data_IF_786648752227
#
_entry.id   IF_786648752227
#
_cell.length_a   1.000
_cell.length_b   1.000
_cell.length_c   1.000
_cell.angle_alpha   90.00
_cell.angle_beta   90.00
_cell.angle_gamma   90.00
#
_symmetry.space_group_name_H-M   'P 1'
#
loop_
_entity.id
_entity.type
_entity.pdbx_description
1 polymer ?
#
# COMPACT_ATOMS: atom_id res chain seq x y z
N UNK A 1 7.92 37.53 -2.04
CA UNK A 1 7.51 36.38 -1.91
C UNK A 1 8.90 35.07 -2.51
N UNK A 2 9.37 35.35 -3.52
CA UNK A 2 10.50 34.69 -3.79
C UNK A 2 11.99 34.56 -2.98
N UNK A 3 12.20 35.37 -2.31
CA UNK A 3 13.31 35.40 -1.17
C UNK A 3 12.99 34.53 -0.20
N UNK A 4 12.05 34.34 0.15
CA UNK A 4 11.47 33.19 0.99
C UNK A 4 11.81 32.08 0.75
N UNK A 5 11.36 31.95 -0.39
CA UNK A 5 10.98 30.57 -0.96
C UNK A 5 12.88 30.03 -1.13
N UNK A 6 13.68 31.30 -1.39
CA UNK A 6 15.14 31.04 -1.66
C UNK A 6 15.67 30.61 -0.36
N UNK A 7 16.06 31.39 0.71
CA UNK A 7 16.18 31.03 2.12
C UNK A 7 15.71 29.79 3.00
N UNK A 8 14.11 29.70 2.39
CA UNK A 8 13.88 28.13 2.80
C UNK A 8 14.46 26.87 1.95
N UNK A 9 13.98 26.96 0.88
CA UNK A 9 14.82 25.97 -0.01
C UNK A 9 16.40 25.69 0.46
N UNK A 10 17.25 27.12 1.13
CA UNK A 10 18.40 26.85 1.09
C UNK A 10 18.52 26.16 2.71
N UNK A 11 17.86 26.65 3.85
CA UNK A 11 17.20 25.99 4.70
C UNK A 11 16.86 24.15 4.86
N UNK A 12 16.07 24.18 3.97
CA UNK A 12 15.37 22.56 3.76
C UNK A 12 16.73 21.69 3.29
N UNK A 13 17.52 22.49 2.53
CA UNK A 13 18.85 21.78 1.58
C UNK A 13 19.86 21.77 2.86
N UNK A 14 20.05 22.26 3.85
CA UNK A 14 20.77 22.60 4.73
C UNK A 14 20.43 21.27 6.18
N UNK A 15 19.07 21.25 6.15
CA UNK A 15 19.00 20.43 7.02
C UNK A 15 18.43 19.32 7.03
N UNK A 16 18.15 19.13 5.35
CA UNK A 16 18.54 17.50 5.09
C UNK A 16 20.18 16.66 5.20
N UNK A 17 20.91 17.67 4.54
CA UNK A 17 22.12 17.30 3.85
C UNK A 17 23.69 17.55 5.28
N UNK A 18 22.70 18.16 6.48
CA UNK A 18 23.84 18.09 8.09
C UNK A 18 22.91 17.42 9.20
N UNK A 19 21.92 16.61 8.94
CA UNK A 19 21.41 16.23 10.47
C UNK A 19 20.65 15.15 9.97
N UNK A 20 20.95 14.29 8.80
CA UNK A 20 20.11 13.04 7.96
C UNK A 20 19.04 13.13 8.64
N UNK A 21 18.81 11.81 9.27
CA UNK A 21 16.93 11.67 9.30
C UNK A 21 16.21 12.88 10.58
N UNK A 22 16.83 13.70 11.30
CA UNK A 22 16.70 14.73 12.17
C UNK A 22 16.23 15.77 10.91
N UNK A 23 16.80 16.36 10.16
CA UNK A 23 16.61 16.91 9.19
C UNK A 23 15.84 17.03 8.26
N UNK A 24 15.42 15.62 7.55
CA UNK A 24 14.56 15.19 6.68
C UNK A 24 12.98 15.11 8.04
N UNK A 25 12.68 15.16 9.02
CA UNK A 25 11.77 15.40 10.34
C UNK A 25 11.60 16.64 10.30
N UNK A 26 12.26 17.60 10.36
CA UNK A 26 12.12 18.97 10.71
C UNK A 26 11.49 19.31 9.32
N UNK A 27 11.91 19.24 7.94
CA UNK A 27 11.94 20.14 6.94
C UNK A 27 10.20 19.64 6.28
N UNK A 28 10.06 18.02 7.12
CA UNK A 28 8.27 17.70 7.24
C UNK A 28 7.66 17.86 7.88
N UNK A 29 7.68 18.41 9.11
CA UNK A 29 7.07 19.28 10.09
C UNK A 29 6.89 20.29 9.62
N UNK A 30 7.49 20.77 9.07
CA UNK A 30 7.62 22.52 8.40
C UNK A 30 6.78 22.00 7.12
N UNK A 31 6.94 21.36 6.42
CA UNK A 31 6.29 21.10 5.52
C UNK A 31 4.73 20.99 5.56
N UNK A 32 4.07 20.12 6.55
CA UNK A 32 3.07 19.74 6.89
C UNK A 32 2.43 21.07 7.35
N UNK A 33 3.09 21.47 8.63
CA UNK A 33 2.66 22.86 8.87
C UNK A 33 2.34 24.05 7.75
N UNK A 34 3.23 23.94 6.77
CA UNK A 34 2.96 25.15 5.67
C UNK A 34 2.01 25.03 4.80
N UNK A 35 2.05 23.37 3.93
CA UNK A 35 1.09 23.05 3.00
C UNK A 35 -0.25 22.62 3.70
N UNK A 36 -0.79 23.54 4.63
CA UNK A 36 -2.34 23.53 4.98
C UNK A 36 -3.16 23.63 3.69
N UNK A 37 -3.11 23.24 2.75
CA UNK A 37 -4.22 22.94 1.49
C UNK A 37 -5.20 21.85 1.75
N UNK A 38 -4.22 20.41 2.86
CA UNK A 38 -5.01 19.54 2.62
C UNK A 38 -6.29 19.88 4.04
N UNK A 39 -7.74 19.65 3.60
CA UNK A 39 -7.89 19.67 4.55
C UNK A 39 -8.38 19.07 5.59
N UNK A 40 -8.28 19.11 6.50
CA UNK A 40 -7.89 18.05 7.96
C UNK A 40 -9.45 17.26 8.49
N UNK A 41 -8.61 16.27 8.52
CA UNK A 41 -10.28 14.71 8.97
C UNK A 41 -10.62 15.82 10.33
N UNK A 42 -11.72 16.01 10.18
CA UNK A 42 -12.80 16.81 11.00
C UNK A 42 -13.63 15.52 11.69
N UNK A 43 -13.60 15.77 13.01
CA UNK A 43 -14.03 14.56 14.25
C UNK A 43 -15.88 15.02 13.65
N UNK A 44 -16.57 13.61 13.62
CA UNK A 44 -17.59 13.41 13.09
C UNK A 44 -18.79 14.63 14.23
N UNK A 45 -18.12 14.36 15.70
CA UNK A 45 -18.69 15.67 16.11
C UNK A 45 -18.89 17.16 16.29
N UNK A 46 -18.00 17.36 15.45
CA UNK A 46 -17.70 18.59 15.30
C UNK A 46 -18.18 19.35 13.90
N UNK A 47 -18.76 18.46 13.22
CA UNK A 47 -19.14 18.87 11.68
C UNK A 47 -20.45 19.24 11.83
N UNK A 48 -20.98 20.53 11.11
CA UNK A 48 -22.26 21.53 11.39
C UNK A 48 -23.27 20.33 11.23
N UNK A 49 -24.32 19.87 11.22
CA UNK A 49 -25.88 19.35 10.68
C UNK A 49 -26.17 19.88 9.78
N UNK A 50 -26.22 20.89 9.13
CA UNK A 50 -26.00 20.94 7.71
C UNK A 50 -25.27 20.37 6.78
N UNK A 51 -23.98 20.35 7.74
CA UNK A 51 -23.00 19.65 6.63
C UNK A 51 -23.13 18.23 6.63
N UNK A 52 -23.94 17.51 7.52
CA UNK A 52 -24.07 16.31 7.81
C UNK A 52 -24.56 15.49 7.04
N UNK A 53 -25.56 16.30 5.94
CA UNK A 53 -26.73 15.63 4.89
C UNK A 53 -25.49 15.59 3.80
N UNK A 54 -24.61 16.11 3.34
CA UNK A 54 -24.11 15.57 1.70
C UNK A 54 -23.07 14.58 2.49
N UNK A 55 -22.93 14.12 3.03
CA UNK A 55 -21.99 13.37 3.72
C UNK A 55 -22.42 11.81 3.35
N UNK A 56 -21.55 11.34 2.64
CA UNK A 56 -21.42 9.92 2.20
C UNK A 56 -20.69 9.17 3.70
N UNK A 57 -21.90 8.62 4.34
CA UNK A 57 -21.77 7.51 5.51
C UNK A 57 -21.82 5.94 4.88
N UNK A 58 -20.50 5.95 5.28
CA UNK A 58 -19.81 4.53 4.57
C UNK A 58 -19.74 3.10 5.19
N UNK A 59 -20.18 3.54 6.74
CA UNK A 59 -19.92 2.88 8.06
C UNK A 59 -21.45 1.40 8.48
N UNK A 60 -20.99 0.65 8.58
CA UNK A 60 -22.03 -0.69 9.47
C UNK A 60 -21.46 -1.25 10.64
N UNK A 61 -22.35 -1.30 11.42
CA UNK A 61 -22.19 -2.10 12.87
C UNK A 61 -21.14 -3.03 12.91
N UNK A 62 -20.68 -3.56 13.60
CA UNK A 62 -19.57 -4.29 13.70
C UNK A 62 -19.99 -5.20 14.41
N UNK A 63 -20.29 -6.56 13.25
CA UNK A 63 -21.18 -7.51 13.71
C UNK A 63 -20.30 -9.25 14.32
N UNK A 64 -18.54 -8.35 14.32
CA UNK A 64 -17.75 -9.42 14.80
C UNK A 64 -16.59 -8.84 15.22
N UNK A 65 -15.90 -9.08 16.58
CA UNK A 65 -14.76 -8.27 16.96
C UNK A 65 -13.57 -9.30 16.26
N UNK A 66 -13.76 -10.16 15.56
CA UNK A 66 -12.93 -11.09 14.68
C UNK A 66 -11.76 -10.19 14.09
N UNK A 67 -10.03 -10.20 14.18
CA UNK A 67 -9.16 -9.71 13.90
C UNK A 67 -8.28 -10.64 12.64
N UNK A 68 -8.61 -10.59 11.45
CA UNK A 68 -7.54 -11.34 10.63
C UNK A 68 -6.56 -11.72 10.24
N UNK A 69 -5.40 -10.14 11.18
CA UNK A 69 -4.55 -10.64 11.08
C UNK A 69 -4.03 -11.67 12.43
N UNK A 70 -4.46 -11.08 14.11
CA UNK A 70 -3.71 -11.38 14.97
C UNK A 70 -4.65 -12.74 15.79
N UNK A 71 -6.39 -13.00 15.06
CA UNK A 71 -6.96 -14.06 14.88
C UNK A 71 -7.33 -13.41 16.48
N UNK A 72 -7.20 -12.28 17.25
CA UNK A 72 -8.12 -11.77 18.40
C UNK A 72 -9.07 -11.62 18.37
N UNK A 73 -9.97 -11.74 19.00
CA UNK A 73 -11.50 -11.76 19.24
C UNK A 73 -12.18 -11.25 20.23
N UNK A 74 -11.34 -10.14 21.03
CA UNK A 74 -11.13 -8.95 22.00
C UNK A 74 -12.46 -7.52 21.19
N UNK A 75 -12.80 -6.85 21.93
CA UNK A 75 -14.06 -5.72 21.36
C UNK A 75 -12.61 -4.57 20.31
N UNK A 76 -12.70 -4.38 19.62
CA UNK A 76 -12.35 -3.50 18.56
C UNK A 76 -12.32 -1.83 19.29
N UNK A 77 -11.14 -1.59 19.28
CA UNK A 77 -11.25 0.03 19.54
C UNK A 77 -11.57 1.09 18.23
N UNK A 78 -12.59 1.62 18.38
CA UNK A 78 -12.69 3.01 17.25
C UNK A 78 -11.71 3.71 17.86
N UNK A 79 -10.63 4.18 16.60
CA UNK A 79 -9.83 5.18 16.95
C UNK A 79 -9.88 6.30 16.27
N UNK A 80 -10.77 6.16 15.18
CA UNK A 80 -11.07 7.51 14.49
C UNK A 80 -12.61 7.58 14.25
N UNK A 81 -13.22 9.02 14.56
CA UNK A 81 -14.95 8.81 13.68
C UNK A 81 -14.43 10.15 12.88
N UNK A 82 -14.57 10.48 11.22
CA UNK A 82 -13.78 11.73 11.02
C UNK A 82 -14.61 11.65 9.83
N UNK A 83 -14.48 12.77 9.26
CA UNK A 83 -14.79 13.08 7.92
C UNK A 83 -14.36 13.92 7.18
N UNK A 84 -13.45 13.77 6.11
CA UNK A 84 -12.69 14.54 4.74
C UNK A 84 -13.20 14.12 3.79
N UNK A 85 -12.52 15.49 3.05
CA UNK A 85 -12.71 15.85 1.41
C UNK A 85 -11.78 15.04 0.52
N UNK A 86 -12.06 13.69 -0.17
CA UNK A 86 -11.32 13.42 -0.79
C UNK A 86 -11.88 13.37 -2.50
N UNK A 87 -11.11 14.23 -3.11
CA UNK A 87 -11.33 14.52 -4.68
C UNK A 87 -13.01 14.94 -4.71
N UNK A 88 -13.22 15.76 -3.77
CA UNK A 88 -14.46 16.23 -4.13
C UNK A 88 -15.49 15.79 -3.76
N UNK A 89 -15.41 14.78 -2.86
CA UNK A 89 -16.63 14.12 -1.91
C UNK A 89 -15.97 13.79 -0.61
N UNK A 90 -17.00 14.49 -0.06
CA UNK A 90 -16.97 13.96 1.81
C UNK A 90 -17.60 13.07 2.03
N UNK A 91 -16.57 12.00 2.87
CA UNK A 91 -16.86 10.90 3.37
C UNK A 91 -16.78 10.89 4.98
N UNK A 92 -17.63 9.86 5.58
CA UNK A 92 -17.47 9.81 6.66
C UNK A 92 -16.94 8.56 7.61
N UNK A 93 -15.68 8.34 7.68
CA UNK A 93 -15.07 7.10 8.16
C UNK A 93 -14.74 6.90 9.53
N UNK A 94 -15.33 5.54 9.97
CA UNK A 94 -15.02 5.52 11.23
C UNK A 94 -13.61 4.36 11.50
N UNK A 95 -12.57 4.06 12.10
CA UNK A 95 -11.54 3.36 12.00
C UNK A 95 -11.33 2.31 13.23
N UNK A 96 -11.49 1.64 13.14
CA UNK A 96 -11.62 0.46 14.00
C UNK A 96 -10.04 -0.22 14.27
N UNK A 97 -9.63 -0.60 15.67
CA UNK A 97 -8.52 -0.80 15.68
C UNK A 97 -7.97 -2.22 16.62
N UNK A 98 -7.51 -3.48 16.26
CA UNK A 98 -7.57 -4.48 16.64
C UNK A 98 -6.66 -4.49 17.94
N UNK A 99 -6.74 -4.47 19.81
CA UNK A 99 -6.24 -4.22 20.54
C UNK A 99 -4.72 -4.79 20.81
N UNK A 100 -4.49 -6.00 20.32
CA UNK A 100 -3.55 -6.25 20.46
C UNK A 100 -2.31 -6.10 19.26
N UNK A 101 -2.91 -6.69 18.16
CA UNK A 101 -1.37 -6.19 16.56
C UNK A 101 -2.00 -4.76 16.27
N UNK A 102 -2.83 -3.74 16.26
CA UNK A 102 -2.65 -2.62 16.31
C UNK A 102 -2.97 -2.73 15.03
N UNK A 103 -3.83 -3.45 14.08
CA UNK A 103 -4.23 -3.53 12.44
C UNK A 103 -5.57 -2.63 12.37
N UNK A 104 -5.36 -1.75 11.83
CA UNK A 104 -6.38 -0.71 11.57
C UNK A 104 -7.31 -1.30 10.14
N UNK A 105 -8.52 -0.61 10.41
CA UNK A 105 -9.84 -1.22 9.41
C UNK A 105 -10.81 -0.16 9.88
N UNK A 106 -11.92 0.36 8.11
CA UNK A 106 -12.95 0.53 8.11
C UNK A 106 -13.93 -0.80 8.12
N UNK A 107 -15.25 -0.51 8.46
CA UNK A 107 -16.02 -1.37 8.75
C UNK A 107 -17.09 -0.46 7.39
N UNK A 108 -17.02 -1.31 6.37
CA UNK A 108 -18.06 -0.52 5.39
C UNK A 108 -18.57 -1.54 4.85
N UNK A 109 -20.40 -1.55 4.67
CA UNK A 109 -20.81 -2.27 3.62
C UNK A 109 -20.21 -2.36 1.87
N UNK A 110 -19.54 -3.53 1.69
CA UNK A 110 -18.93 -3.36 0.32
C UNK A 110 -19.60 -4.48 -0.31
N UNK A 111 -20.11 -4.41 -1.53
CA UNK A 111 -20.59 -5.43 -2.61
C UNK A 111 -19.32 -6.37 -2.58
N UNK A 112 -19.56 -7.60 -3.52
CA UNK A 112 -18.04 -8.29 -4.06
C UNK A 112 -17.54 -7.78 -4.26
N UNK A 113 -16.15 -7.46 -4.95
CA UNK A 113 -14.78 -6.97 -4.74
C UNK A 113 -14.82 -6.55 -5.90
N UNK A 114 -15.04 -7.56 -7.03
CA UNK A 114 -15.16 -7.46 -8.83
C UNK A 114 -16.66 -6.16 -8.50
N UNK A 115 -17.49 -6.43 -7.86
CA UNK A 115 -18.80 -5.12 -8.49
C UNK A 115 -18.45 -4.25 -8.05
N UNK A 116 -17.31 -4.05 -7.01
CA UNK A 116 -16.89 -2.94 -6.29
C UNK A 116 -16.32 -2.06 -7.51
N UNK A 117 -15.35 -2.88 -7.75
CA UNK A 117 -14.55 -1.95 -8.83
C UNK A 117 -14.65 -1.85 -10.03
N UNK A 118 -15.77 -2.67 -10.57
CA UNK A 118 -16.91 -2.27 -11.83
C UNK A 118 -17.34 -1.40 -11.71
N UNK A 119 -18.33 -0.95 -10.83
CA UNK A 119 -19.03 0.81 -10.61
C UNK A 119 -18.11 1.38 -9.98
N UNK A 120 -17.09 1.19 -9.34
CA UNK A 120 -15.53 2.52 -9.11
C UNK A 120 -14.41 2.08 -9.89
N UNK A 121 -14.60 2.26 -11.58
CA UNK A 121 -13.44 1.78 -12.37
C UNK A 121 -12.07 2.82 -11.85
N UNK A 122 -10.87 2.46 -11.06
CA UNK A 122 -9.95 3.22 -10.41
C UNK A 122 -9.19 3.14 -11.89
N UNK A 123 -8.73 4.55 -11.68
CA UNK A 123 -8.17 5.05 -13.12
C UNK A 123 -6.76 6.10 -12.79
N UNK A 124 -6.00 5.52 -11.78
CA UNK A 124 -4.96 5.87 -11.28
C UNK A 124 -3.49 6.09 -12.17
N UNK A 125 -4.23 5.98 -13.79
CA UNK A 125 -3.08 5.83 -14.58
C UNK A 125 -2.97 6.94 -15.29
N UNK A 126 -3.15 8.04 -15.20
CA UNK A 126 -3.50 9.25 -16.25
C UNK A 126 -2.17 9.68 -16.83
N UNK A 127 -1.22 9.69 -16.30
CA UNK A 127 0.02 9.88 -16.94
C UNK A 127 0.87 8.69 -17.02
N UNK A 128 0.78 7.37 -16.71
CA UNK A 128 1.60 6.44 -17.10
C UNK A 128 2.86 6.15 -15.62
N UNK A 129 2.54 6.69 -14.53
CA UNK A 129 3.50 6.78 -13.64
C UNK A 129 3.74 5.32 -12.55
N UNK A 130 2.28 5.05 -12.53
CA UNK A 130 2.17 3.33 -11.88
C UNK A 130 2.90 2.61 -12.71
N UNK A 131 2.87 2.76 -13.97
CA UNK A 131 3.55 1.45 -15.47
C UNK A 131 4.73 1.33 -14.66
N UNK A 132 5.36 2.47 -14.82
CA UNK A 132 6.76 2.29 -14.84
C UNK A 132 7.60 1.87 -12.77
N UNK A 133 6.32 2.43 -11.89
CA UNK A 133 6.66 1.67 -11.02
C UNK A 133 6.81 -0.10 -10.80
N UNK A 134 5.98 -0.81 -11.52
CA UNK A 134 5.32 -1.90 -11.67
C UNK A 134 6.81 -2.73 -12.27
N UNK A 135 7.55 -1.88 -13.24
CA UNK A 135 8.28 -2.46 -14.17
C UNK A 135 9.56 -2.30 -13.40
N UNK A 136 9.61 -1.13 -12.46
CA UNK A 136 11.00 -1.35 -11.88
C UNK A 136 11.02 -1.89 -10.88
N UNK A 137 10.03 -2.58 -9.86
CA UNK A 137 9.65 -3.72 -9.01
C UNK A 137 9.78 -5.15 -9.56
N UNK A 138 9.42 -5.13 -10.27
CA UNK A 138 9.09 -6.65 -11.58
C UNK A 138 10.93 -6.39 -11.53
N UNK A 139 11.75 -5.63 -12.24
CA UNK A 139 13.12 -5.72 -12.18
C UNK A 139 13.75 -5.36 -11.13
N UNK A 140 13.74 -5.17 -9.93
CA UNK A 140 14.55 -5.33 -8.71
C UNK A 140 14.23 -6.77 -7.98
N UNK A 141 13.29 -6.84 -7.98
CA UNK A 141 12.56 -8.64 -8.04
C UNK A 141 13.67 -9.64 -8.82
N UNK A 142 13.50 -9.81 -10.08
CA UNK A 142 13.81 -10.68 -10.74
C UNK A 142 14.98 -10.80 -10.53
N UNK A 143 16.03 -9.20 -10.62
CA UNK A 143 17.40 -9.31 -9.61
C UNK A 143 18.16 -9.91 -8.30
N UNK A 144 16.71 -10.28 -7.74
CA UNK A 144 17.04 -10.28 -6.26
C UNK A 144 16.88 -11.81 -6.24
N UNK A 145 16.01 -12.16 -7.14
CA UNK A 145 16.34 -14.19 -7.31
C UNK A 145 17.83 -14.38 -7.98
N UNK A 146 18.29 -13.83 -8.71
CA UNK A 146 19.36 -14.16 -9.47
C UNK A 146 18.43 -14.47 -10.84
N UNK A 147 17.26 -13.73 -10.84
CA UNK A 147 16.53 -14.05 -12.42
C UNK A 147 16.89 -13.70 -13.71
N UNK A 148 16.69 -14.16 -14.66
CA UNK A 148 16.84 -13.40 -16.13
C UNK A 148 15.52 -13.17 -16.61
N UNK A 149 15.48 -13.09 -17.95
CA UNK A 149 14.38 -12.47 -18.50
C UNK A 149 13.37 -13.36 -18.69
N UNK A 150 13.80 -14.87 -17.96
CA UNK A 150 12.92 -16.26 -18.15
C UNK A 150 11.88 -16.10 -17.49
N UNK A 151 12.44 -15.49 -16.26
CA UNK A 151 11.35 -15.28 -15.26
C UNK A 151 9.62 -15.50 -15.16
N UNK A 152 8.67 -16.15 -14.62
CA UNK A 152 7.45 -15.89 -14.70
C UNK A 152 7.02 -14.56 -13.77
N UNK A 153 6.53 -13.73 -14.29
CA UNK A 153 6.06 -12.59 -13.96
C UNK A 153 4.97 -12.53 -13.83
N UNK A 154 4.00 -12.01 -12.38
CA UNK A 154 2.67 -11.81 -12.63
C UNK A 154 2.60 -10.45 -12.13
N UNK A 155 2.05 -9.76 -12.86
CA UNK A 155 1.19 -8.10 -12.14
C UNK A 155 0.05 -8.10 -11.68
N UNK A 156 -0.40 -8.00 -10.54
CA UNK A 156 -1.33 -8.53 -9.58
C UNK A 156 -2.00 -6.79 -9.38
N UNK A 157 -3.60 -7.23 -9.97
CA UNK A 157 -4.13 -5.89 -10.01
C UNK A 157 -3.99 -5.06 -10.96
N UNK A 158 -3.93 -5.24 -12.24
CA UNK A 158 -2.58 -4.65 -13.45
C UNK A 158 -3.85 -3.43 -13.75
N UNK A 159 -4.58 -2.82 -13.44
CA UNK A 159 -5.60 -2.18 -13.79
C UNK A 159 -5.40 -2.09 -15.60
N UNK A 160 -5.80 -0.56 -15.88
CA UNK A 160 -6.11 -0.18 -17.55
C UNK A 160 -5.08 -0.69 -18.69
N UNK A 161 -3.44 -1.37 -17.52
CA UNK A 161 -2.54 -1.85 -18.41
C UNK A 161 -1.90 -1.97 -19.73
N UNK A 162 -0.34 -1.15 -20.00
CA UNK A 162 0.49 -1.22 -20.19
C UNK A 162 1.55 -2.18 -20.13
N UNK A 163 1.74 -2.01 -19.00
CA UNK A 163 2.78 -3.27 -17.86
C UNK A 163 3.55 -4.21 -18.60
N UNK A 164 2.52 -5.15 -18.60
CA UNK A 164 2.64 -6.48 -19.53
C UNK A 164 3.23 -6.17 -20.86
N UNK A 165 2.66 -5.06 -21.64
CA UNK A 165 3.18 -5.41 -23.00
C UNK A 165 4.76 -5.16 -22.27
N UNK A 166 4.90 -3.50 -21.86
CA UNK A 166 6.40 -2.84 -22.04
C UNK A 166 7.23 -3.71 -21.20
N UNK A 167 7.07 -4.72 -20.07
CA UNK A 167 7.70 -5.95 -19.80
C UNK A 167 8.20 -6.54 -21.06
N UNK A 168 6.81 -7.41 -22.18
CA UNK A 168 7.52 -8.04 -22.96
C UNK A 168 8.33 -7.03 -23.70
N UNK A 169 8.25 -6.24 -24.22
CA UNK A 169 9.26 -5.08 -24.83
C UNK A 169 10.83 -5.23 -24.37
N UNK A 170 11.02 -5.20 -22.90
CA UNK A 170 12.11 -5.19 -22.29
C UNK A 170 12.13 -6.88 -22.74
N UNK A 171 12.31 -7.24 -23.07
CA UNK A 171 12.27 -9.26 -22.71
C UNK A 171 11.99 -9.84 -21.95
N UNK A 172 10.77 -9.52 -21.01
CA UNK A 172 10.25 -10.33 -20.15
C UNK A 172 8.98 -11.20 -20.79
N UNK A 173 9.49 -12.19 -21.46
CA UNK A 173 8.17 -12.69 -22.35
C UNK A 173 7.25 -13.29 -21.34
N UNK A 174 7.70 -13.97 -20.34
CA UNK A 174 6.72 -15.02 -19.52
C UNK A 174 6.17 -14.19 -18.85
N UNK A 175 5.39 -12.80 -18.97
CA UNK A 175 5.29 -11.83 -18.10
C UNK A 175 3.73 -12.31 -18.32
N UNK A 176 3.05 -11.98 -17.41
CA UNK A 176 1.38 -11.76 -16.83
C UNK A 176 0.81 -10.96 -15.94
N UNK A 177 -0.55 -10.72 -16.89
CA UNK A 177 -2.07 -9.49 -15.64
C UNK A 177 -2.85 -10.27 -15.39
N UNK A 178 -3.14 -9.65 -14.40
CA UNK A 178 -4.93 -10.10 -13.35
C UNK A 178 -5.32 -8.66 -13.13
N UNK A 179 -6.40 -8.92 -12.99
CA UNK A 179 -7.77 -7.80 -12.45
C UNK A 179 -8.79 -8.38 -12.10
N UNK A 180 -9.65 -7.89 -11.65
CA UNK A 180 -11.01 -8.63 -11.66
C UNK A 180 -12.21 -7.13 -11.75
N UNK A 181 -11.33 -6.43 -12.46
CA UNK A 181 -12.46 -4.82 -12.71
C UNK A 181 -12.52 -5.64 -14.62
N UNK A 182 -14.05 -5.21 -14.77
CA UNK A 182 -14.64 -5.53 -16.48
C UNK A 182 -14.19 -4.48 -17.42
N UNK A 183 -13.50 -3.36 -17.27
CA UNK A 183 -13.80 -2.33 -17.69
C UNK A 183 -11.74 -2.53 -18.22
N UNK A 184 -11.47 -3.55 -17.72
CA UNK A 184 -9.72 -4.02 -18.14
C UNK A 184 -9.77 -4.51 -19.76
N UNK A 185 -8.83 -4.23 -20.70
CA UNK A 185 -8.51 -4.70 -21.94
C UNK A 185 -8.26 -6.22 -21.28
N UNK A 186 -8.68 -7.53 -21.32
CA UNK A 186 -7.90 -8.75 -21.22
C UNK A 186 -7.39 -9.22 -22.40
N UNK A 187 -6.27 -10.04 -22.41
CA UNK A 187 -5.99 -10.83 -23.56
C UNK A 187 -5.58 -11.78 -23.16
N UNK A 188 -4.33 -12.88 -24.26
CA UNK A 188 -4.09 -13.81 -23.88
C UNK A 188 -3.09 -13.89 -22.37
N UNK A 189 -2.59 -12.87 -22.47
CA UNK A 189 -2.05 -13.02 -20.58
C UNK A 189 -2.05 -12.13 -19.69
N UNK A 190 -3.51 -11.41 -20.09
CA UNK A 190 -4.06 -10.65 -18.67
C UNK A 190 -5.43 -11.75 -18.23
N UNK A 191 -5.92 -12.04 -17.58
CA UNK A 191 -6.78 -12.74 -16.79
C UNK A 191 -7.77 -11.96 -15.96
N UNK A 192 -9.09 -12.06 -15.99
CA UNK A 192 -10.03 -11.92 -14.85
C UNK A 192 -9.98 -12.64 -13.83
N UNK A 193 -9.36 -12.82 -12.83
CA UNK A 193 -9.76 -13.52 -11.89
C UNK A 193 -11.46 -12.89 -10.99
N UNK A 194 -11.83 -12.60 -11.14
CA UNK A 194 -13.09 -12.63 -10.56
C UNK A 194 -14.26 -13.89 -11.39
N UNK A 195 -13.99 -13.79 -12.80
CA UNK A 195 -14.88 -14.44 -13.58
C UNK A 195 -13.94 -16.19 -13.44
N UNK A 196 -12.25 -15.81 -13.26
CA UNK A 196 -11.79 -17.49 -13.98
C UNK A 196 -10.73 -17.50 -12.39
N UNK A 197 -11.10 -17.31 -10.87
CA UNK A 197 -10.31 -17.61 -9.98
C UNK A 197 -9.39 -18.48 -9.88
N UNK A 198 -9.73 -19.52 -10.22
CA UNK A 198 -8.31 -20.77 -10.48
C UNK A 198 -7.77 -20.91 -11.88
N UNK A 199 -7.80 -19.81 -12.60
CA UNK A 199 -7.18 -20.14 -14.07
C UNK A 199 -5.57 -20.35 -13.78
N UNK A 200 -4.60 -19.36 -13.19
CA UNK A 200 -3.37 -20.14 -12.78
C UNK A 200 -2.56 -21.45 -11.90
N UNK A 201 -4.02 -22.00 -11.17
CA UNK A 201 -3.88 -23.45 -10.37
C UNK A 201 -4.15 -24.12 -11.04
N UNK A 202 -5.20 -24.24 -12.73
CA UNK A 202 -5.75 -25.38 -13.11
C UNK A 202 -4.61 -25.00 -14.58
N UNK A 203 -3.54 -24.21 -14.72
CA UNK A 203 -3.07 -24.13 -15.79
C UNK A 203 -1.48 -24.63 -15.35
N UNK A 204 -1.25 -24.89 -13.58
CA UNK A 204 0.06 -25.38 -13.22
C UNK A 204 1.28 -23.90 -13.30
N UNK A 205 0.74 -22.90 -13.18
CA UNK A 205 1.36 -22.05 -13.34
C UNK A 205 1.76 -21.09 -12.20
N UNK A 206 3.44 -20.91 -11.93
CA UNK A 206 3.88 -20.55 -10.61
C UNK A 206 4.53 -19.46 -10.99
N UNK A 207 4.65 -18.25 -10.23
CA UNK A 207 5.32 -17.49 -10.52
C UNK A 207 6.66 -16.99 -9.78
N UNK A 208 7.46 -16.76 -10.51
CA UNK A 208 9.03 -16.73 -9.77
C UNK A 208 8.82 -14.81 -9.19
N UNK A 209 8.20 -14.03 -9.73
CA UNK A 209 7.95 -12.49 -9.47
C UNK A 209 6.56 -12.16 -9.36
N UNK A 210 5.52 -12.00 -8.12
CA UNK A 210 4.50 -11.38 -8.34
C UNK A 210 4.52 -9.90 -8.29
N UNK A 211 4.28 -8.73 -8.65
CA UNK A 211 4.43 -7.22 -7.99
C UNK A 211 3.33 -7.11 -7.89
N UNK A 212 2.57 -6.33 -6.54
CA UNK A 212 1.68 -5.82 -6.33
C UNK A 212 1.65 -4.49 -5.84
N UNK A 213 1.54 -3.41 -6.76
CA UNK A 213 1.18 -1.97 -6.00
C UNK A 213 -0.04 -1.62 -6.03
N UNK A 214 -0.41 -1.57 -4.47
CA UNK A 214 -1.36 -0.21 -4.32
C UNK A 214 -2.25 -1.01 -4.20
N UNK A 215 -2.24 -2.58 -3.27
CA UNK A 215 -3.42 -3.37 -3.77
C UNK A 215 -4.10 -3.77 -2.47
N UNK A 216 -3.19 -4.04 -1.34
CA UNK A 216 -3.52 -4.67 -0.25
C UNK A 216 -4.32 -3.70 0.79
N UNK A 217 -4.81 -2.39 0.70
CA UNK A 217 -5.43 -1.02 1.27
C UNK A 217 -6.77 -1.54 0.75
N UNK A 218 -7.10 -1.95 -0.55
CA UNK A 218 -8.13 -2.30 -0.66
C UNK A 218 -9.37 -3.67 -0.04
N UNK A 219 -8.06 -4.51 0.40
CA UNK A 219 -8.99 -5.54 0.67
C UNK A 219 -9.95 -5.45 1.98
N UNK A 220 -11.29 -5.73 1.97
CA UNK A 220 -12.25 -5.94 3.04
C UNK A 220 -11.51 -6.88 3.88
N UNK A 221 -11.75 -6.35 5.32
CA UNK A 221 -11.19 -7.56 6.51
C UNK A 221 -11.54 -8.90 6.32
N UNK A 222 -12.45 -9.47 5.42
CA UNK A 222 -12.93 -10.83 5.55
C UNK A 222 -11.62 -11.47 4.45
N UNK A 223 -11.48 -10.61 3.18
CA UNK A 223 -10.90 -11.08 2.12
C UNK A 223 -9.69 -11.15 2.50
N UNK A 224 -8.80 -10.49 3.79
CA UNK A 224 -7.62 -10.67 3.81
C UNK A 224 -6.81 -12.04 4.15
N UNK A 225 -6.68 -12.99 4.90
CA UNK A 225 -6.77 -14.31 4.12
C UNK A 225 -6.43 -15.18 3.17
N UNK A 226 -7.93 -15.18 2.58
CA UNK A 226 -8.09 -15.60 1.54
C UNK A 226 -6.91 -14.76 0.39
N UNK A 227 -6.77 -13.47 0.32
CA UNK A 227 -6.08 -12.80 -0.79
C UNK A 227 -4.35 -13.15 -0.46
N UNK A 228 -4.13 -12.92 0.76
CA UNK A 228 -2.82 -13.18 0.67
C UNK A 228 -2.71 -14.63 0.64
N UNK A 229 -3.45 -15.91 1.08
CA UNK A 229 -3.34 -17.06 0.58
C UNK A 229 -2.96 -17.53 -0.76
N UNK A 230 -3.84 -16.87 -1.16
CA UNK A 230 -3.86 -17.10 -3.17
C UNK A 230 -2.71 -16.61 -3.72
N UNK A 231 -2.00 -15.49 -3.11
CA UNK A 231 -0.77 -14.51 -3.68
C UNK A 231 0.28 -15.23 -3.46
N UNK A 232 0.20 -16.02 -1.94
CA UNK A 232 1.68 -16.96 -1.61
C UNK A 232 1.44 -18.46 -2.25
N UNK A 233 0.36 -18.73 -2.58
CA UNK A 233 -0.03 -20.06 -3.57
C UNK A 233 0.47 -20.27 -4.95
N UNK A 234 0.67 -19.28 -5.15
CA UNK A 234 1.10 -18.33 -6.57
C UNK A 234 2.51 -18.11 -6.85
N UNK A 235 3.10 -18.41 -6.06
CA UNK A 235 4.19 -18.11 -6.19
C UNK A 235 5.07 -19.22 -5.80
N UNK A 236 6.10 -19.46 -6.94
CA UNK A 236 7.72 -20.34 -7.02
C UNK A 236 7.82 -20.32 -5.94
N UNK A 237 8.87 -21.85 -5.31
CA UNK A 237 9.84 -22.18 -4.33
C UNK A 237 11.04 -20.92 -3.94
N UNK A 238 11.38 -20.21 -5.21
CA UNK A 238 12.58 -19.22 -5.47
C UNK A 238 11.67 -18.22 -5.93
N UNK A 239 10.57 -17.88 -5.33
CA UNK A 239 9.99 -16.58 -5.84
C UNK A 239 9.74 -15.73 -4.97
N UNK A 240 9.83 -14.44 -5.51
CA UNK A 240 9.41 -13.35 -4.46
C UNK A 240 7.78 -12.04 -5.02
N UNK A 241 7.45 -12.19 -3.86
CA UNK A 241 6.19 -10.89 -4.24
C UNK A 241 6.52 -9.53 -3.68
N UNK A 242 6.88 -8.91 -4.80
CA UNK A 242 7.43 -7.17 -4.08
C UNK A 242 5.98 -6.22 -4.55
N UNK A 243 5.93 -5.19 -3.82
CA UNK A 243 4.48 -4.54 -3.66
C UNK A 243 4.62 -3.10 -2.96
N UNK A 244 3.87 -2.35 -2.76
CA UNK A 244 3.93 -1.06 -1.90
C UNK A 244 2.72 -0.93 -1.71
N UNK A 245 2.58 -0.29 -0.33
CA UNK A 245 0.98 0.18 0.24
C UNK A 245 1.25 1.41 1.41
N UNK A 246 0.47 1.99 2.37
CA UNK A 246 0.68 2.89 2.74
C UNK A 246 0.45 2.24 4.52
N UNK A 247 1.43 2.32 4.98
CA UNK A 247 1.12 1.50 6.08
C UNK A 247 0.94 2.48 7.61
N UNK A 248 0.17 2.42 8.22
CA UNK A 248 -0.39 2.65 9.86
C UNK A 248 0.98 2.65 10.88
N UNK A 249 1.31 3.72 11.39
CA UNK A 249 2.36 3.69 11.89
C UNK A 249 1.50 4.21 13.36
N UNK A 250 1.47 3.33 14.42
CA UNK A 250 0.25 3.19 15.42
C UNK A 250 1.04 4.27 16.58
N UNK A 251 2.45 3.63 16.27
CA UNK A 251 3.52 4.15 17.41
C UNK A 251 5.22 4.59 16.77
N UNK A 252 5.87 5.84 17.98
CA UNK A 252 7.12 5.74 17.19
C UNK A 252 7.63 4.47 16.14
N UNK A 253 7.90 3.29 16.95
CA UNK A 253 8.43 2.08 16.71
C UNK A 253 8.28 1.63 15.55
N UNK A 254 7.34 1.92 15.28
CA UNK A 254 6.69 1.24 14.09
C UNK A 254 7.47 2.26 12.55
N UNK A 255 7.81 3.36 12.65
CA UNK A 255 8.54 3.61 11.45
C UNK A 255 10.02 4.09 11.97
N UNK A 256 11.08 3.69 12.05
CA UNK A 256 12.66 3.92 12.48
C UNK A 256 13.12 4.46 11.31
N UNK A 257 12.55 5.12 10.02
CA UNK A 257 13.43 5.99 8.88
C UNK A 257 12.87 7.40 9.55
N UNK A 258 11.66 7.91 10.05
CA UNK A 258 10.74 9.19 9.64
C UNK A 258 10.17 9.11 11.86
N UNK A 259 11.07 10.08 12.61
CA UNK A 259 10.58 10.35 13.67
C UNK A 259 9.68 11.47 13.99
N UNK A 260 9.13 12.22 12.86
CA UNK A 260 8.96 13.82 12.90
C UNK A 260 7.49 13.89 14.36
N UNK A 261 7.20 14.58 15.10
CA UNK A 261 6.44 14.88 16.12
C UNK A 261 4.77 14.77 14.98
N UNK A 262 3.38 14.05 15.99
CA UNK A 262 2.34 13.97 14.65
C UNK A 262 2.69 12.79 13.70
N UNK A 263 3.49 11.81 13.25
CA UNK A 263 3.43 10.60 12.56
C UNK A 263 3.24 9.23 12.98
N UNK A 264 2.45 9.76 14.04
CA UNK A 264 2.26 8.25 14.78
C UNK A 264 1.10 8.17 15.59
N UNK A 265 -0.14 7.20 15.59
CA UNK A 265 -1.46 7.39 16.59
C UNK A 265 -2.34 8.31 16.25
N UNK A 266 -2.90 8.61 17.14
CA UNK A 266 -4.39 9.12 16.77
C UNK A 266 -4.05 10.68 15.91
N UNK A 267 -3.21 11.27 16.03
CA UNK A 267 -2.75 12.33 15.51
C UNK A 267 -2.04 12.46 14.00
N UNK A 268 -1.56 11.27 13.93
CA UNK A 268 -1.14 10.86 12.13
C UNK A 268 -2.13 10.65 11.40
N UNK A 269 -3.40 10.29 11.66
CA UNK A 269 -5.32 9.86 11.36
C UNK A 269 -5.75 11.25 10.64
N UNK A 270 -5.01 12.43 11.84
CA UNK A 270 -6.16 13.82 11.15
C UNK A 270 -5.38 14.00 10.17
N UNK A 271 -4.05 13.94 9.84
CA UNK A 271 -2.92 14.42 8.27
C UNK A 271 -2.99 13.48 7.21
N UNK A 272 -3.58 11.95 7.42
CA UNK A 272 -3.56 10.93 6.35
C UNK A 272 -4.55 10.83 6.24
N UNK A 273 -4.19 11.25 4.67
CA UNK A 273 -5.70 11.39 4.00
C UNK A 273 -6.43 10.00 3.51
N UNK A 274 -5.31 9.73 3.36
CA UNK A 274 -5.14 7.86 2.98
C UNK A 274 -6.20 7.06 3.53
N UNK A 275 -6.45 6.98 4.60
CA UNK A 275 -8.11 5.82 5.08
C UNK A 275 -8.78 6.83 4.73
N UNK A 276 -9.03 7.50 4.11
CA UNK A 276 -10.09 8.54 3.58
C UNK A 276 -10.50 8.55 1.86
N UNK A 277 -9.85 8.11 1.25
CA UNK A 277 -9.54 7.52 0.16
C UNK A 277 -10.50 6.30 0.18
N UNK A 278 -11.87 6.62 -0.75
CA UNK A 278 -13.09 5.30 -0.16
C UNK A 278 -12.94 4.24 -0.66
N UNK A 279 -11.93 3.60 -1.40
CA UNK A 279 -11.77 2.07 -1.79
C UNK A 279 -10.58 1.48 -0.48
N UNK A 280 -10.30 2.55 0.11
CA UNK A 280 -9.12 2.30 1.40
C UNK A 280 -10.09 1.60 2.57
N UNK A 281 -9.73 0.63 2.78
CA UNK A 281 -10.17 -0.30 4.15
C UNK A 281 -9.68 -1.19 4.97
N UNK A 282 -8.48 -1.51 4.52
CA UNK A 282 -7.24 -2.29 5.38
C UNK A 282 -6.24 -1.48 5.62
N UNK A 283 -5.30 -1.17 6.60
CA UNK A 283 -4.24 -0.53 6.97
C UNK A 283 -3.44 -1.15 7.89
N UNK A 284 -2.41 -1.38 7.03
CA UNK A 284 -1.29 -2.50 8.10
C UNK A 284 0.00 -1.96 8.73
N UNK A 285 -0.13 -2.45 9.90
CA UNK A 285 1.67 -1.89 10.79
C UNK A 285 2.42 -3.28 10.35
N UNK A 286 4.04 -2.95 9.62
CA UNK A 286 4.85 -3.54 9.12
C UNK A 286 4.94 -4.84 10.30
N UNK A 287 4.26 -5.08 11.48
CA UNK A 287 4.15 -6.17 12.33
C UNK A 287 2.93 -7.44 11.75
N UNK A 288 1.87 -6.48 11.03
CA UNK A 288 0.45 -6.83 10.66
C UNK A 288 1.33 -7.91 9.50
N UNK A 289 1.67 -7.46 8.78
CA UNK A 289 2.27 -7.58 7.40
C UNK A 289 3.26 -9.49 7.35
N UNK A 290 4.25 -8.88 8.58
CA UNK A 290 4.77 -10.02 9.39
C UNK A 290 4.28 -10.97 9.81
N UNK A 291 2.67 -10.89 10.78
CA UNK A 291 2.51 -11.79 10.93
C UNK A 291 1.81 -12.67 9.83
N UNK A 292 1.35 -12.22 8.67
CA UNK A 292 0.44 -12.85 7.21
C UNK A 292 1.50 -13.57 7.75
N UNK A 293 2.63 -13.01 6.85
CA UNK A 293 4.12 -13.53 6.34
C UNK A 293 4.47 -15.31 6.84
N UNK A 294 4.51 -14.86 8.42
CA UNK A 294 5.46 -15.63 9.16
C UNK A 294 4.29 -16.97 9.11
N UNK A 295 2.65 -17.10 9.23
CA UNK A 295 1.58 -18.24 9.20
C UNK A 295 2.23 -19.08 8.21
N UNK A 296 2.32 -18.58 6.93
CA UNK A 296 2.76 -18.67 5.02
C UNK A 296 3.74 -19.00 5.12
N UNK A 297 4.53 -19.24 6.25
CA UNK A 297 6.48 -19.46 6.16
C UNK A 297 6.75 -18.81 4.98
N UNK A 298 6.58 -17.43 5.15
CA UNK A 298 7.53 -16.48 4.31
C UNK A 298 7.69 -15.70 5.44
N UNK A 299 8.94 -14.77 4.43
CA UNK A 299 9.80 -13.83 5.13
C UNK A 299 9.44 -12.34 4.48
N UNK A 300 8.55 -11.94 5.81
CA UNK A 300 8.37 -10.37 5.29
C UNK A 300 9.28 -9.20 5.45
N UNK A 301 9.89 -8.30 4.04
CA UNK A 301 10.98 -7.28 4.32
C UNK A 301 10.74 -5.84 3.82
N UNK A 302 11.13 -5.01 4.03
CA UNK A 302 10.90 -3.54 4.15
C UNK A 302 11.90 -2.39 3.86
N UNK A 303 11.53 -1.33 2.92
CA UNK A 303 12.49 -0.82 2.12
C UNK A 303 11.70 0.64 1.91
N UNK A 304 12.43 1.47 1.77
CA UNK A 304 11.87 2.92 1.52
C UNK A 304 11.88 3.13 0.03
N UNK A 305 11.08 3.97 -0.63
CA UNK A 305 11.42 5.19 -1.39
C UNK A 305 12.78 6.13 -1.57
N UNK A 306 13.23 5.52 -2.52
CA UNK A 306 14.27 7.30 -2.43
C UNK A 306 14.08 8.41 -3.39
N UNK A 307 12.24 8.48 -3.41
CA UNK A 307 11.69 9.27 -4.09
C UNK A 307 11.58 10.63 -3.17
N UNK A 308 11.77 11.87 -3.04
CA UNK A 308 11.44 13.11 -2.69
C UNK A 308 10.39 13.55 -2.22
N UNK A 309 9.37 12.84 -3.32
CA UNK A 309 7.65 12.49 -3.02
C UNK A 309 7.69 12.19 -1.99
N UNK A 310 7.73 10.64 -1.96
CA UNK A 310 7.19 9.61 -1.03
C UNK A 310 8.13 10.36 0.60
N UNK A 311 8.86 10.78 0.09
CA UNK A 311 9.75 11.31 1.69
C UNK A 311 8.81 12.31 2.36
N UNK A 312 8.17 13.02 1.20
CA UNK A 312 7.79 14.64 1.98
C UNK A 312 5.94 14.17 2.24
N UNK A 313 5.41 13.56 1.14
CA UNK A 313 3.73 13.98 1.36
C UNK A 313 3.11 12.77 1.78
N UNK A 314 3.99 11.15 1.47
CA UNK A 314 3.68 9.73 1.82
C UNK A 314 4.49 9.22 2.70
N UNK A 315 5.24 8.87 3.68
CA UNK A 315 6.27 8.45 4.50
C UNK A 315 5.84 7.08 5.11
N UNK A 316 4.62 7.01 4.78
CA UNK A 316 3.98 5.64 5.23
C UNK A 316 4.07 4.54 4.26
N UNK A 317 4.09 5.06 2.88
CA UNK A 317 4.18 4.21 1.37
C UNK A 317 5.75 3.25 1.47
N UNK A 318 5.56 2.26 2.25
CA UNK A 318 6.80 1.09 1.72
C UNK A 318 6.94 0.25 0.87
N UNK A 319 8.27 0.35 0.68
CA UNK A 319 8.17 -0.92 -0.33
C UNK A 319 8.17 -2.63 0.60
N UNK A 320 7.71 -3.68 -0.03
CA UNK A 320 7.32 -4.53 0.76
C UNK A 320 8.19 -5.70 -0.07
N UNK A 321 8.52 -6.70 0.69
CA UNK A 321 8.49 -8.01 -0.44
C UNK A 321 8.43 -9.27 0.70
N UNK A 322 7.72 -10.58 0.16
CA UNK A 322 7.90 -11.85 0.55
C UNK A 322 8.51 -12.53 0.09
N UNK A 323 9.16 -13.67 0.60
CA UNK A 323 9.95 -14.65 -0.04
C UNK A 323 9.64 -16.30 0.96
N UNK A 324 9.94 -17.19 0.55
CA UNK A 324 9.47 -18.49 1.09
C UNK A 324 10.54 -18.53 2.20
N UNK A 325 10.37 -18.78 3.26
CA UNK A 325 11.63 -18.59 4.83
C UNK A 325 12.29 -19.37 4.65
N UNK A 326 11.93 -20.88 3.42
CA UNK A 326 13.24 -21.84 3.23
C UNK A 326 14.15 -21.54 1.99
N UNK A 327 13.88 -20.07 1.55
CA UNK A 327 14.54 -19.06 0.33
C UNK A 327 16.15 -18.43 1.04
N UNK A 328 16.75 -18.93 1.36
CA UNK A 328 18.03 -18.34 2.05
C UNK A 328 18.86 -17.39 1.77
N UNK A 329 18.90 -18.09 -0.12
CA UNK A 329 19.61 -17.27 -0.92
C UNK A 329 18.87 -15.79 -1.33
N UNK A 330 17.39 -15.38 -0.97
CA UNK A 330 16.64 -14.66 -1.40
C UNK A 330 16.88 -13.49 -0.14
N UNK A 331 16.86 -14.53 0.87
CA UNK A 331 16.63 -13.62 1.77
C UNK A 331 18.12 -12.74 1.99
N UNK A 332 18.88 -13.39 2.20
CA UNK A 332 20.55 -12.55 2.54
C UNK A 332 20.73 -11.73 1.42
N UNK A 333 20.30 -11.28 0.65
CA UNK A 333 19.84 -10.41 -0.79
C UNK A 333 19.13 -9.60 -0.26
N UNK A 334 17.89 -9.52 0.51
CA UNK A 334 17.07 -8.65 1.10
C UNK A 334 17.50 -8.52 2.20
N UNK A 335 18.07 -8.55 3.02
CA UNK A 335 18.53 -8.10 4.49
C UNK A 335 19.20 -7.46 3.31
N UNK A 336 20.21 -7.54 2.61
CA UNK A 336 21.48 -6.63 1.92
C UNK A 336 21.10 -5.34 1.26
N UNK A 337 19.65 -5.32 0.35
CA UNK A 337 18.98 -4.53 -0.03
C UNK A 337 18.18 -3.79 0.37
N UNK A 338 17.18 -4.10 1.78
CA UNK A 338 16.02 -3.43 2.24
C UNK A 338 16.38 -3.07 3.53
N UNK A 339 17.08 -3.68 4.07
CA UNK A 339 17.15 -3.48 5.82
C UNK A 339 17.96 -1.59 5.92
N UNK A 340 16.81 -0.86 6.39
CA UNK A 340 16.66 0.50 6.19
C UNK A 340 17.38 1.39 5.00
N UNK A 341 17.19 1.11 4.43
CA UNK A 341 17.48 1.46 3.13
C UNK A 341 16.62 2.53 2.26
N UNK A 342 16.89 3.14 1.15
CA UNK A 342 16.31 4.08 -0.25
C UNK A 342 16.24 3.00 -1.45
N UNK A 343 15.73 2.49 -1.99
CA UNK A 343 15.55 1.60 -3.14
C UNK A 343 15.12 2.97 -4.31
N UNK A 344 15.92 3.12 -5.06
CA UNK A 344 15.39 3.52 -6.40
C UNK A 344 14.61 2.74 -7.20
N UNK A 345 13.10 3.04 -6.80
CA UNK A 345 11.87 3.17 -7.31
C UNK A 345 11.25 3.95 -7.54
N UNK A 346 11.02 4.16 -8.94
CA UNK A 346 9.87 5.21 -9.54
C UNK A 346 8.46 5.25 -8.47
N UNK A 347 8.42 6.44 -7.81
CA UNK A 347 7.17 6.82 -7.17
C UNK A 347 5.98 7.24 -8.18
N UNK A 348 6.62 8.46 -8.96
CA UNK A 348 5.31 9.00 -9.37
C UNK A 348 4.98 10.27 -8.91
#
# INVERSE_FOLDING_TARGET
MKLKRIFRNTLEFCLANFTGNYGKGIIRYISHKRDGGHPLAIAWNHVSSEDKQPISDLNIPLDNNYCPICNNTSVMNTVSDQVQSCVGVKTRKILHSCQKCHYLFTNEERPERSEYFNKNPYSCNFDGTRSQREIDFAKLAANLINGNKECNILIYAVGKNSTVKDLHKEGFINTWGSDISDDILYDQHTINLAKNPNYFKEKEIKFDVIVACEVWEHYAREDINPAFEWLFDQLSDRGIIIGSTGLWMSNKKDNPFYNAPHEYGSEYLKWWTYPHDVDHTSFYRPCNLETIGKRNNMVTKFACFNDKRVENNDPSKLIIAYTHSSNVGTITKLDESFNNKFLNVYYG
#
